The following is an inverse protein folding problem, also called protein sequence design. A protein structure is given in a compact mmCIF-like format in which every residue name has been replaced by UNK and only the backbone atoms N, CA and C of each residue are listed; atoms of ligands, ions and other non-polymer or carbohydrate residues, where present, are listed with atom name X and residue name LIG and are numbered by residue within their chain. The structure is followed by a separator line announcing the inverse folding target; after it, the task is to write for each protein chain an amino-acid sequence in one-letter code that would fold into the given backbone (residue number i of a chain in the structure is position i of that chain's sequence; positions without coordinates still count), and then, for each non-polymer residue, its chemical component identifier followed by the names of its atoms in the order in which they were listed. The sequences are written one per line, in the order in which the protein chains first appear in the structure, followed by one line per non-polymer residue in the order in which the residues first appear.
data_IF_116359277289
#
_entry.id   IF_116359277289
#
_cell.length_a   1.000
_cell.length_b   1.000
_cell.length_c   1.000
_cell.angle_alpha   90.00
_cell.angle_beta   90.00
_cell.angle_gamma   90.00
#
_symmetry.space_group_name_H-M   'P 1'
#
loop_
_entity.id
_entity.type
_entity.pdbx_description
1 polymer ?
#
# COMPACT_ATOMS: atom_id res chain seq x y z
N UNK A 1 -30.92 -2.00 -14.15
CA UNK A 1 -31.16 -3.80 -13.63
C UNK A 1 -31.69 -3.29 -12.78
N UNK A 2 -32.35 -4.80 -12.70
CA UNK A 2 -32.83 -5.26 -11.29
C UNK A 2 -31.56 -5.08 -10.13
N UNK A 3 -31.84 -4.26 -9.21
CA UNK A 3 -31.17 -4.49 -7.76
C UNK A 3 -30.54 -5.53 -7.28
N UNK A 4 -31.10 -6.63 -7.66
CA UNK A 4 -30.57 -8.44 -7.21
C UNK A 4 -29.84 -8.85 -8.85
N UNK A 5 -29.40 -8.08 -9.55
CA UNK A 5 -28.56 -8.89 -10.98
C UNK A 5 -27.09 -7.96 -10.95
N UNK A 6 -27.22 -6.62 -10.21
CA UNK A 6 -25.50 -6.31 -10.27
C UNK A 6 -24.82 -6.43 -9.18
N UNK A 7 -23.70 -6.74 -9.27
CA UNK A 7 -22.66 -6.72 -8.49
C UNK A 7 -21.53 -5.79 -8.68
N UNK A 8 -21.37 -4.28 -7.28
CA UNK A 8 -20.55 -3.36 -8.04
C UNK A 8 -19.17 -3.64 -7.18
N UNK A 9 -17.94 -3.75 -7.52
CA UNK A 9 -16.82 -3.20 -6.86
C UNK A 9 -16.56 -2.24 -7.06
N UNK A 10 -15.93 -1.83 -5.91
CA UNK A 10 -15.94 -0.43 -5.42
C UNK A 10 -14.50 -0.41 -5.19
N UNK A 11 -13.35 0.01 -6.72
CA UNK A 11 -12.00 -0.41 -7.07
C UNK A 11 -11.07 0.12 -6.39
N UNK A 12 -11.47 1.36 -5.11
CA UNK A 12 -10.47 2.31 -4.97
C UNK A 12 -10.57 2.36 -3.01
N UNK A 13 -11.49 1.51 -2.64
CA UNK A 13 -12.01 1.80 -1.61
C UNK A 13 -11.36 1.93 -0.35
N UNK A 14 -9.92 1.55 -0.11
CA UNK A 14 -8.81 1.93 0.47
C UNK A 14 -8.24 3.26 0.11
N UNK A 15 -8.54 4.14 -0.82
CA UNK A 15 -8.72 5.37 -1.12
C UNK A 15 -9.75 6.59 -0.78
N UNK A 16 -10.73 5.87 -1.87
CA UNK A 16 -12.04 7.16 -1.91
C UNK A 16 -13.32 5.97 -2.33
N UNK A 17 -13.88 5.43 -1.33
CA UNK A 17 -15.02 4.79 -0.94
C UNK A 17 -16.00 4.93 -1.52
N UNK A 18 -16.92 4.61 -2.39
CA UNK A 18 -17.98 5.20 -2.65
C UNK A 18 -19.20 3.88 -2.02
N UNK A 19 -19.19 3.25 -0.77
CA UNK A 19 -19.73 2.56 -0.25
C UNK A 19 -20.73 3.61 0.04
N UNK A 20 -21.28 4.83 0.67
CA UNK A 20 -22.65 5.11 0.94
C UNK A 20 -22.82 5.88 -0.05
N UNK A 21 -23.26 5.71 -1.32
CA UNK A 21 -23.78 5.88 -2.68
C UNK A 21 -24.60 4.56 -3.40
N UNK A 22 -23.68 3.78 -3.10
CA UNK A 22 -23.96 1.61 -3.20
C UNK A 22 -25.61 1.66 -1.88
N UNK A 23 -24.82 1.64 -0.83
CA UNK A 23 -25.63 1.90 0.38
C UNK A 23 -27.16 2.30 0.30
N UNK A 24 -27.42 3.50 -0.27
CA UNK A 24 -28.15 4.27 -0.30
C UNK A 24 -29.41 3.91 -2.04
N UNK A 25 -28.29 3.28 -2.45
CA UNK A 25 -29.14 3.06 -3.95
C UNK A 25 -29.89 1.13 -3.56
N UNK A 26 -29.26 0.85 -2.73
CA UNK A 26 -29.48 -1.26 -1.92
C UNK A 26 -29.00 -2.12 -2.76
N UNK A 27 -27.74 -1.40 -3.35
CA UNK A 27 -27.33 -1.92 -4.51
C UNK A 27 -26.18 -3.39 -3.57
N UNK A 28 -25.90 -4.56 -3.99
CA UNK A 28 -24.70 -5.36 -3.67
C UNK A 28 -23.54 -4.96 -4.38
N UNK A 29 -21.81 -4.45 -3.13
CA UNK A 29 -21.16 -4.18 -3.73
C UNK A 29 -19.72 -5.23 -2.95
N UNK A 30 -18.48 -4.74 -3.51
CA UNK A 30 -17.53 -5.35 -3.16
C UNK A 30 -16.46 -3.95 -2.42
N UNK A 31 -15.89 -4.04 -1.40
CA UNK A 31 -14.40 -3.73 -0.82
C UNK A 31 -13.61 -4.52 -1.67
N UNK A 32 -12.85 -2.91 -2.69
CA UNK A 32 -12.13 -4.06 -3.25
C UNK A 32 -11.11 -2.82 -3.63
N UNK A 33 -9.67 -3.09 -3.43
CA UNK A 33 -8.53 -2.73 -3.20
C UNK A 33 -7.77 -2.50 -4.62
N UNK A 34 -7.44 -1.32 -5.33
CA UNK A 34 -6.92 -1.22 -6.75
C UNK A 34 -5.09 -1.30 -6.22
N UNK A 35 -4.92 -0.35 -5.53
CA UNK A 35 -3.33 -0.64 -4.90
C UNK A 35 -2.19 0.12 -5.78
N UNK A 36 -2.43 -0.20 -7.17
CA UNK A 36 -1.09 0.49 -8.20
C UNK A 36 -1.74 0.53 -9.22
N UNK A 37 -2.03 1.59 -10.24
CA UNK A 37 -2.43 2.52 -11.44
C UNK A 37 -1.11 2.15 -12.05
N UNK A 38 -1.56 1.56 -13.27
CA UNK A 38 -0.59 1.70 -14.60
C UNK A 38 1.24 0.95 -14.85
N UNK A 39 1.19 0.25 -13.51
CA UNK A 39 2.14 -0.43 -12.85
C UNK A 39 3.26 0.13 -12.85
N UNK A 40 3.25 0.84 -11.76
CA UNK A 40 3.82 2.06 -11.20
C UNK A 40 4.44 1.07 -10.36
N UNK A 41 6.11 1.09 -10.14
CA UNK A 41 6.87 0.79 -9.20
C UNK A 41 7.42 1.36 -7.91
N UNK A 42 7.00 0.80 -6.96
CA UNK A 42 7.46 1.31 -5.58
C UNK A 42 6.48 1.02 -4.46
N UNK A 43 7.10 1.20 -3.24
CA UNK A 43 6.68 1.15 -2.10
C UNK A 43 5.32 1.72 -1.88
N UNK A 44 4.43 1.62 -1.32
CA UNK A 44 2.90 2.33 -1.58
C UNK A 44 2.40 1.49 -0.68
N UNK A 45 0.85 2.40 -0.21
CA UNK A 45 -0.50 1.64 0.27
C UNK A 45 -0.51 2.29 1.42
N UNK A 46 -1.75 1.73 2.49
CA UNK A 46 -2.43 2.65 3.05
C UNK A 46 -2.84 1.95 4.32
N UNK A 47 -1.82 0.80 5.36
CA UNK A 47 -2.37 -0.20 5.63
C UNK A 47 -3.15 0.35 7.05
N UNK A 48 -3.32 1.62 7.57
CA UNK A 48 -3.90 2.30 8.33
C UNK A 48 -5.78 2.54 7.93
N UNK A 49 -5.96 2.45 6.95
CA UNK A 49 -7.11 1.99 6.16
C UNK A 49 -7.19 1.08 6.17
N UNK A 50 -7.04 0.00 5.35
CA UNK A 50 -7.00 -1.43 5.50
C UNK A 50 -7.77 -1.96 6.58
N UNK A 51 -6.43 -1.65 7.24
CA UNK A 51 -7.24 -2.44 9.04
C UNK A 51 -8.12 -2.06 10.10
N UNK A 52 -8.80 -1.10 9.58
CA UNK A 52 -9.90 -0.24 10.03
C UNK A 52 -11.27 -0.34 9.54
N UNK A 53 -11.31 0.02 7.83
CA UNK A 53 -12.43 0.58 7.05
C UNK A 53 -12.96 -0.60 6.65
N UNK A 54 -12.37 -1.62 6.37
CA UNK A 54 -12.71 -3.03 5.60
C UNK A 54 -13.92 -3.30 6.94
N UNK A 55 -13.49 -3.91 7.91
CA UNK A 55 -14.55 -4.39 9.49
C UNK A 55 -15.35 -3.17 9.61
N UNK A 56 -15.49 -1.90 9.72
CA UNK A 56 -16.75 -0.99 9.79
C UNK A 56 -17.30 -1.17 8.77
N UNK A 57 -16.76 -1.29 7.65
CA UNK A 57 -18.06 -1.32 6.19
C UNK A 57 -18.74 -2.05 6.20
N UNK A 58 -17.97 -3.71 6.50
CA UNK A 58 -19.13 -4.92 6.68
C UNK A 58 -19.62 -4.80 8.17
N UNK A 59 -19.50 -4.32 9.14
CA UNK A 59 -20.67 -4.67 10.30
C UNK A 59 -21.62 -3.05 9.66
N UNK A 60 -21.10 -2.06 9.25
CA UNK A 60 -22.44 -1.01 9.13
C UNK A 60 -23.23 -1.06 7.69
N UNK A 61 -22.85 -2.16 7.06
CA UNK A 61 -23.39 -2.57 5.77
C UNK A 61 -24.61 -3.43 5.89
N UNK A 62 -25.95 -3.19 4.72
CA UNK A 62 -26.39 -4.18 5.17
C UNK A 62 -26.03 -4.83 2.81
N UNK A 63 -25.46 -4.16 2.52
CA UNK A 63 -25.10 -4.89 1.06
C UNK A 63 -23.99 -5.03 0.64
N UNK A 64 -22.50 -4.81 1.52
CA UNK A 64 -21.72 -5.40 1.32
C UNK A 64 -21.53 -7.12 1.17
N UNK A 65 -20.79 -7.43 -0.35
CA UNK A 65 -20.98 -8.91 -0.13
C UNK A 65 -19.41 -9.39 -0.16
N UNK A 66 -18.64 -8.74 0.44
CA UNK A 66 -17.37 -9.35 0.13
C UNK A 66 -15.81 -8.05 -0.37
N UNK A 67 -14.68 -8.86 -0.07
CA UNK A 67 -13.50 -7.79 -0.16
C UNK A 67 -12.89 -8.63 -1.55
N UNK A 68 -12.31 -7.67 -2.55
CA UNK A 68 -11.51 -8.33 -3.38
C UNK A 68 -10.21 -7.10 -4.14
N UNK A 69 -9.58 -7.19 -4.70
CA UNK A 69 -8.07 -7.00 -5.66
C UNK A 69 -8.43 -6.67 -6.80
N UNK A 70 -8.04 -5.78 -7.71
CA UNK A 70 -7.71 -5.80 -8.88
C UNK A 70 -6.61 -4.78 -9.02
N UNK A 71 -5.49 -5.63 -9.18
CA UNK A 71 -4.09 -4.55 -8.97
C UNK A 71 -3.65 -4.49 -11.38
N UNK A 72 -3.59 -3.46 -11.52
CA UNK A 72 -2.92 -3.06 -12.16
C UNK A 72 -1.24 -3.30 -13.24
N UNK A 73 -0.61 -4.02 -12.07
CA UNK A 73 0.53 -4.31 -11.92
C UNK A 73 0.81 -5.10 -11.21
N UNK A 74 2.30 -5.77 -11.49
CA UNK A 74 2.68 -7.38 -10.95
C UNK A 74 3.55 -6.81 -9.57
N UNK A 75 4.17 -6.17 -9.48
CA UNK A 75 5.23 -5.43 -8.55
C UNK A 75 4.01 -4.71 -7.88
N UNK A 76 3.88 -5.13 -6.45
CA UNK A 76 2.99 -4.61 -5.67
C UNK A 76 3.31 -5.03 -3.97
N UNK A 77 3.45 -4.24 -3.25
CA UNK A 77 3.67 -4.35 -1.90
C UNK A 77 3.25 -5.16 -1.13
N UNK A 78 3.90 -6.32 -1.02
CA UNK A 78 2.82 -7.60 -0.24
C UNK A 78 2.49 -7.27 1.05
N UNK A 79 2.73 -6.47 2.12
CA UNK A 79 2.15 -5.93 3.30
C UNK A 79 1.14 -5.54 3.23
N UNK A 80 0.42 -4.68 2.01
CA UNK A 80 -0.65 -4.28 2.16
C UNK A 80 -1.80 -5.38 1.49
N UNK A 81 -1.23 -6.20 0.65
CA UNK A 81 -2.18 -7.27 0.29
C UNK A 81 -2.13 -8.97 1.53
N UNK A 82 -1.26 -9.08 2.20
CA UNK A 82 -1.46 -9.48 3.14
C UNK A 82 -2.34 -9.16 4.24
N UNK A 83 -2.15 -7.94 4.79
CA UNK A 83 -3.37 -7.37 5.41
C UNK A 83 -4.44 -7.25 5.11
N UNK A 84 -4.53 -7.19 3.67
CA UNK A 84 -6.20 -7.20 3.36
C UNK A 84 -6.62 -8.47 3.47
N UNK A 85 -6.22 -9.71 3.11
CA UNK A 85 -6.73 -10.82 3.42
C UNK A 85 -6.97 -11.11 4.97
N UNK A 86 -5.64 -10.80 5.07
CA UNK A 86 -6.32 -10.88 7.04
C UNK A 86 -7.21 -10.75 7.51
N UNK A 87 -7.32 -9.29 6.83
CA UNK A 87 -9.07 -8.70 7.66
C UNK A 87 -10.06 -9.68 7.25
N UNK A 88 -9.84 -10.32 5.92
CA UNK A 88 -11.12 -11.15 5.72
C UNK A 88 -11.94 -12.26 6.64
N UNK A 89 -10.92 -12.33 7.64
CA UNK A 89 -11.20 -13.03 9.38
C UNK A 89 -11.98 -12.28 10.62
N UNK A 90 -10.87 -11.12 10.53
CA UNK A 90 -11.46 -10.13 11.48
C UNK A 90 -12.85 -9.52 11.86
N UNK A 91 -13.04 -9.66 13.03
CA UNK A 91 -14.52 -8.83 12.58
C UNK A 91 -14.64 -7.68 13.51
N UNK A 92 -13.36 -7.25 14.07
CA UNK A 92 -12.91 -5.69 14.84
C UNK A 92 -11.93 -5.69 14.16
N UNK A 93 -11.87 -4.13 14.21
CA UNK A 93 -10.65 -3.59 13.45
C UNK A 93 -9.21 -3.65 13.89
N UNK A 94 -8.26 -4.15 13.14
CA UNK A 94 -6.66 -4.42 14.15
C UNK A 94 -5.81 -3.42 14.39
N UNK A 95 -5.03 -3.56 15.58
CA UNK A 95 -3.67 -1.90 15.19
C UNK A 95 -2.67 -2.64 14.18
N UNK A 96 -2.42 -2.05 12.99
CA UNK A 96 -1.75 -2.04 11.93
C UNK A 96 -0.39 -2.34 12.08
N UNK A 97 0.07 -1.19 13.47
CA UNK A 97 1.27 -1.56 13.68
C UNK A 97 2.03 -3.16 14.57
N UNK A 98 1.02 -2.99 15.38
CA UNK A 98 1.50 -4.60 16.03
C UNK A 98 1.18 -5.15 15.02
N UNK A 99 0.16 -5.60 14.12
CA UNK A 99 0.18 -6.70 13.10
C UNK A 99 1.15 -6.24 11.97
N UNK A 100 2.06 -5.30 11.86
CA UNK A 100 3.41 -5.20 10.72
C UNK A 100 4.20 -5.35 11.73
N UNK A 101 4.17 -5.80 12.60
CA UNK A 101 5.06 -6.46 13.67
C UNK A 101 5.69 -7.80 13.72
N UNK A 102 4.22 -8.92 13.62
CA UNK A 102 4.18 -10.02 13.51
C UNK A 102 4.38 -10.19 12.22
N UNK A 103 3.92 -9.31 11.14
CA UNK A 103 4.00 -9.44 9.86
C UNK A 103 5.68 -10.08 9.43
N UNK A 104 6.34 -8.53 9.96
CA UNK A 104 7.73 -9.19 9.96
C UNK A 104 8.60 -10.24 10.38
N UNK A 105 8.01 -10.49 11.61
CA UNK A 105 8.46 -11.61 12.76
C UNK A 105 8.28 -12.99 11.71
N UNK A 106 6.85 -12.84 11.50
CA UNK A 106 6.47 -14.45 10.48
C UNK A 106 7.12 -14.61 9.11
N UNK A 107 7.78 -13.43 8.13
CA UNK A 107 8.16 -13.19 6.93
C UNK A 107 9.50 -13.56 7.05
N UNK A 108 10.26 -12.80 8.18
CA UNK A 108 11.54 -12.75 8.38
C UNK A 108 12.09 -13.94 8.98
N UNK A 109 11.23 -14.99 9.63
CA UNK A 109 11.58 -16.28 10.60
C UNK A 109 11.99 -15.66 12.48
N UNK A 110 11.58 -14.44 12.60
CA UNK A 110 11.86 -13.36 13.98
C UNK A 110 12.60 -12.09 13.37
N UNK A 111 12.49 -10.81 14.71
CA UNK A 111 12.86 -9.06 14.19
C UNK A 111 13.78 -9.18 15.60
N UNK A 112 13.95 -7.97 15.29
CA UNK A 112 14.78 -7.20 16.40
C UNK A 112 14.11 -6.20 16.64
N UNK A 113 14.67 -4.99 17.62
CA UNK A 113 13.89 -3.63 17.47
C UNK A 113 15.08 -2.97 16.83
N UNK A 114 15.94 -3.07 15.51
CA UNK A 114 16.16 -2.70 14.14
C UNK A 114 15.59 -2.73 13.43
N UNK A 115 14.81 -4.02 13.01
CA UNK A 115 14.04 -4.19 11.90
C UNK A 115 11.93 -3.57 12.35
N UNK A 116 11.80 -3.65 13.94
CA UNK A 116 10.77 -3.49 13.77
C UNK A 116 10.79 -1.69 13.65
N UNK A 117 11.80 -0.93 14.40
CA UNK A 117 12.11 0.65 13.90
C UNK A 117 12.12 1.04 12.63
N UNK A 118 12.88 -0.22 11.79
CA UNK A 118 12.70 0.15 9.95
C UNK A 118 11.26 -0.10 9.61
N UNK A 119 10.60 -1.04 10.13
CA UNK A 119 8.77 -1.21 10.10
C UNK A 119 8.21 0.02 10.15
N UNK A 120 8.37 0.71 11.74
CA UNK A 120 7.79 1.85 12.13
C UNK A 120 7.87 3.27 10.71
N UNK A 121 9.35 3.15 10.61
CA UNK A 121 9.25 4.34 9.92
C UNK A 121 8.95 3.96 8.63
N UNK A 122 8.51 2.95 8.07
CA UNK A 122 8.36 2.72 6.20
C UNK A 122 6.48 3.29 6.62
N UNK A 123 5.98 3.10 7.72
CA UNK A 123 4.69 2.56 7.92
C UNK A 123 4.07 4.47 8.39
N UNK A 124 5.40 4.87 8.58
CA UNK A 124 5.33 7.22 8.66
C UNK A 124 5.31 7.54 7.84
N UNK A 125 5.98 6.80 6.55
CA UNK A 125 6.43 7.44 5.51
C UNK A 125 5.97 6.82 3.87
N UNK A 126 6.39 6.14 3.22
CA UNK A 126 5.90 5.50 1.78
C UNK A 126 4.27 4.24 2.26
N UNK A 127 3.96 4.06 3.48
CA UNK A 127 2.87 3.63 3.61
C UNK A 127 2.11 4.46 4.61
N UNK A 128 2.17 5.87 4.16
CA UNK A 128 1.88 6.58 4.72
C UNK A 128 0.67 7.84 3.77
N UNK A 129 -0.33 7.67 3.46
CA UNK A 129 -0.65 8.91 2.75
C UNK A 129 -1.30 10.20 3.60
N UNK A 130 -0.86 11.34 3.13
CA UNK A 130 -1.13 12.89 3.71
C UNK A 130 -2.41 12.86 3.77
N UNK A 131 -3.68 13.72 4.74
CA UNK A 131 -4.58 13.52 4.41
C UNK A 131 -4.99 14.56 3.66
N UNK A 132 -6.08 14.26 2.83
CA UNK A 132 -7.02 14.96 1.92
C UNK A 132 -6.16 14.87 0.15
N UNK A 133 -5.64 14.24 0.53
CA UNK A 133 -4.05 14.14 -1.20
C UNK A 133 -4.45 12.73 -1.96
N UNK A 134 -5.28 12.57 -3.27
CA UNK A 134 -5.35 11.54 -3.85
C UNK A 134 -4.56 10.78 -4.92
N UNK A 135 -3.24 10.31 -4.24
CA UNK A 135 -2.79 9.52 -5.04
C UNK A 135 -3.26 8.11 -5.69
N UNK A 136 -2.64 7.71 -6.85
CA UNK A 136 -3.14 6.69 -7.68
C UNK A 136 -1.80 5.74 -7.33
N UNK A 137 -1.50 5.00 -6.39
CA UNK A 137 -0.26 4.58 -6.28
C UNK A 137 0.83 4.84 -5.53
N UNK A 138 2.30 4.17 -6.03
CA UNK A 138 3.33 4.83 -6.01
C UNK A 138 3.75 6.15 -6.72
N UNK A 139 4.41 6.77 -6.19
CA UNK A 139 5.20 8.21 -6.95
C UNK A 139 5.87 7.70 -8.54
N UNK A 140 5.65 7.98 -9.69
CA UNK A 140 6.50 8.25 -10.36
C UNK A 140 7.64 7.97 -10.53
N UNK A 141 8.62 6.88 -10.71
CA UNK A 141 10.36 6.80 -10.42
C UNK A 141 10.48 7.50 -11.83
N UNK A 142 12.06 8.30 -11.96
CA UNK A 142 12.48 8.57 -13.65
C UNK A 142 13.04 7.09 -13.95
N UNK A 143 12.75 6.23 -13.93
CA UNK A 143 13.35 4.87 -14.04
C UNK A 143 12.26 4.62 -14.98
N UNK A 144 10.89 4.78 -14.63
CA UNK A 144 9.42 4.61 -15.60
C UNK A 144 9.26 5.28 -16.14
N UNK A 145 9.46 6.65 -15.68
CA UNK A 145 9.00 7.56 -16.87
C UNK A 145 9.91 8.06 -18.22
N UNK A 146 8.39 7.89 -18.72
CA UNK A 146 8.93 8.12 -20.76
C UNK A 146 9.98 9.36 -20.84
N UNK A 147 11.14 8.99 -21.78
CA UNK A 147 11.82 10.05 -21.94
C UNK A 147 11.17 11.06 -22.68
N UNK A 148 11.18 12.40 -22.18
CA UNK A 148 10.71 13.76 -22.52
C UNK A 148 12.03 14.61 -23.02
N UNK A 149 11.31 15.45 -24.08
CA UNK A 149 12.46 16.58 -24.39
C UNK A 149 11.98 17.86 -23.52
N UNK A 150 10.99 17.55 -22.62
CA UNK A 150 10.12 18.64 -21.50
C UNK A 150 10.50 18.14 -20.16
N UNK A 151 9.80 18.95 -19.22
CA UNK A 151 10.04 18.23 -17.61
C UNK A 151 9.18 16.99 -17.23
N UNK A 152 9.92 16.62 -16.56
CA UNK A 152 9.23 14.82 -16.96
C UNK A 152 8.35 14.77 -15.59
N UNK A 153 7.36 15.61 -15.53
CA UNK A 153 6.10 15.67 -14.69
C UNK A 153 5.62 14.61 -14.61
N UNK A 154 5.19 13.91 -15.54
CA UNK A 154 4.08 12.32 -15.34
C UNK A 154 4.57 11.36 -16.17
N UNK A 155 4.52 10.48 -16.31
CA UNK A 155 4.72 9.20 -17.03
C UNK A 155 3.72 8.43 -17.70
N UNK A 156 2.72 9.14 -16.79
CA UNK A 156 1.09 8.69 -17.17
C UNK A 156 0.24 9.67 -17.05
N UNK A 157 -1.22 9.78 -17.47
CA UNK A 157 -2.25 10.56 -17.04
C UNK A 157 -2.90 10.56 -15.77
N UNK A 158 -1.95 9.54 -15.17
CA UNK A 158 -2.61 9.54 -13.83
C UNK A 158 -1.97 9.53 -12.65
N UNK A 159 -0.44 9.75 -13.45
CA UNK A 159 0.78 9.48 -12.66
C UNK A 159 0.99 11.23 -12.35
N UNK A 160 2.16 11.23 -10.78
CA UNK A 160 2.72 11.70 -9.86
C UNK A 160 4.17 11.79 -10.15
N UNK A 161 4.93 12.87 -9.83
CA UNK A 161 6.63 13.26 -9.77
C UNK A 161 6.52 13.01 -8.18
N UNK A 162 5.56 13.97 -7.51
CA UNK A 162 5.93 14.19 -5.80
C UNK A 162 5.54 12.96 -4.65
N UNK A 163 6.65 13.31 -4.27
CA UNK A 163 6.84 12.16 -3.17
C UNK A 163 6.10 13.11 -2.11
N UNK A 164 5.19 12.62 -1.26
CA UNK A 164 4.13 12.62 -0.50
C UNK A 164 5.11 12.55 1.22
N UNK A 165 5.88 12.15 1.22
CA UNK A 165 6.63 12.16 2.46
C UNK A 165 8.19 12.57 2.77
N UNK A 166 8.86 12.61 3.91
CA UNK A 166 10.04 12.76 4.35
C UNK A 166 11.05 11.89 3.34
N UNK A 167 11.84 12.22 2.49
CA UNK A 167 12.52 11.22 1.79
C UNK A 167 13.93 10.66 2.89
N UNK A 168 13.94 11.65 4.07
CA UNK A 168 15.24 11.70 4.80
C UNK A 168 15.11 10.55 6.12
N UNK A 169 14.11 10.55 6.69
CA UNK A 169 13.08 9.40 7.53
C UNK A 169 13.04 7.95 6.83
N UNK A 170 12.55 7.85 5.58
CA UNK A 170 12.89 6.94 4.47
C UNK A 170 14.19 6.27 4.76
N UNK A 171 15.22 7.26 4.08
CA UNK A 171 16.84 6.96 4.13
C UNK A 171 17.19 5.82 5.47
N UNK A 172 16.59 6.47 6.99
CA UNK A 172 16.39 6.08 7.74
C UNK A 172 16.59 4.50 8.20
N UNK A 173 14.90 3.93 7.72
CA UNK A 173 14.84 2.56 7.30
C UNK A 173 15.41 1.71 6.87
N UNK A 174 16.22 2.55 5.13
CA UNK A 174 16.98 1.78 4.34
C UNK A 174 18.36 1.41 5.94
N UNK A 175 18.57 2.44 6.12
CA UNK A 175 19.75 1.93 6.61
C UNK A 175 19.87 1.27 7.53
N UNK A 176 18.80 1.08 8.72
CA UNK A 176 18.07 0.01 9.47
C UNK A 176 18.03 -1.23 8.46
N UNK A 177 17.61 -1.63 7.53
CA UNK A 177 17.12 -2.59 7.40
C UNK A 177 19.10 -2.94 6.28
N UNK A 178 19.91 -2.18 6.32
CA UNK A 178 21.00 -2.47 5.76
C UNK A 178 21.99 -2.97 7.48
N UNK A 179 21.85 -2.36 8.25
CA UNK A 179 22.07 -2.83 9.83
C UNK A 179 22.15 -3.89 9.62
N UNK A 180 20.98 -4.55 9.40
CA UNK A 180 20.18 -5.99 10.11
C UNK A 180 20.52 -7.08 9.07
N UNK A 181 21.53 -6.27 7.70
CA UNK A 181 21.45 -7.65 6.23
C UNK A 181 22.12 -8.62 6.83
N UNK A 182 23.14 -9.06 7.24
CA UNK A 182 23.86 -9.86 7.92
C UNK A 182 22.97 -10.59 8.72
N UNK A 183 22.29 -10.24 9.91
CA UNK A 183 20.80 -11.50 10.72
C UNK A 183 20.15 -11.88 10.12
N UNK A 184 19.32 -11.26 8.94
CA UNK A 184 18.35 -12.03 8.07
C UNK A 184 18.75 -12.55 6.35
N UNK A 185 19.54 -12.39 6.15
CA UNK A 185 20.04 -12.15 4.67
C UNK A 185 19.47 -14.00 3.53
N UNK A 186 19.46 -15.11 4.69
CA UNK A 186 18.97 -16.20 4.33
C UNK A 186 17.72 -16.26 4.59
N UNK A 187 16.76 -15.08 4.73
CA UNK A 187 15.07 -14.77 4.62
C UNK A 187 14.74 -14.70 2.96
N UNK A 188 14.26 -15.06 2.67
CA UNK A 188 13.77 -14.67 1.43
C UNK A 188 13.13 -13.56 0.97
N UNK A 189 12.21 -13.21 2.15
CA UNK A 189 10.76 -12.21 2.67
C UNK A 189 12.36 -11.16 3.26
N UNK A 190 13.10 -11.29 3.82
CA UNK A 190 14.14 -10.27 4.31
C UNK A 190 14.30 -9.44 2.36
N UNK A 191 15.13 -10.54 2.01
CA UNK A 191 16.07 -9.77 1.22
C UNK A 191 14.89 -9.31 0.32
N UNK A 192 13.71 -10.29 -0.18
CA UNK A 192 12.94 -9.29 -1.32
C UNK A 192 12.56 -7.47 -0.40
N UNK A 193 12.09 -7.48 0.43
CA UNK A 193 11.86 -6.07 0.89
C UNK A 193 12.83 -5.28 1.24
N UNK A 194 14.18 -5.92 1.72
CA UNK A 194 15.47 -5.43 1.55
C UNK A 194 15.81 -4.78 -0.14
N UNK A 195 15.39 -5.27 -1.16
CA UNK A 195 15.90 -4.68 -2.59
C UNK A 195 15.05 -3.52 -2.68
N UNK A 196 13.38 -4.24 -2.00
CA UNK A 196 12.25 -2.98 -2.75
C UNK A 196 12.74 -1.56 -1.94
N UNK A 197 12.96 -1.87 -0.39
CA UNK A 197 13.35 -0.45 0.01
C UNK A 197 15.01 0.44 -0.54
N UNK A 198 15.58 -0.58 -1.01
CA UNK A 198 16.82 -0.15 -1.44
C UNK A 198 16.55 0.91 -2.86
N UNK A 199 15.65 -0.28 -3.48
CA UNK A 199 15.33 0.36 -5.16
C UNK A 199 14.46 1.44 -4.51
N UNK A 200 13.59 1.54 -3.66
CA UNK A 200 12.75 2.66 -3.18
C UNK A 200 13.70 4.34 -3.02
N UNK A 201 14.80 3.76 -2.29
CA UNK A 201 16.13 4.92 -1.92
C UNK A 201 16.76 5.82 -3.34
N UNK A 202 16.81 4.71 -4.46
CA UNK A 202 17.41 4.74 -5.18
C UNK A 202 16.46 5.71 -6.27
N UNK A 203 15.83 5.54 -6.49
CA UNK A 203 14.53 6.06 -6.98
C UNK A 203 14.02 7.56 -6.49
N UNK A 204 13.75 7.88 -5.37
CA UNK A 204 13.84 9.21 -4.65
C UNK A 204 14.72 10.08 -4.61
N UNK A 205 16.00 9.69 -4.79
CA UNK A 205 17.13 9.99 -4.92
C UNK A 205 17.72 10.60 -6.73
N UNK A 206 16.86 10.15 -7.67
CA UNK A 206 16.88 10.37 -8.94
C UNK A 206 15.63 11.36 -8.76
N UNK A 207 14.77 11.74 -8.16
CA UNK A 207 13.56 13.38 -8.32
C UNK A 207 14.15 14.41 -7.92
N UNK A 208 15.68 14.01 -7.22
CA UNK A 208 15.76 15.39 -6.87
C UNK A 208 17.15 16.26 -7.62
N UNK A 209 17.47 15.76 -8.91
CA UNK A 209 18.22 15.90 -9.93
C UNK A 209 17.12 16.34 -11.86
#
# INVERSE_FOLDING_TARGET
ADKGQALVLDLQSDLRSQASAMENQGVPWVWNMLHNFGGRMGLDGVPEVISQDITKAYNSSGYMRGIGITPEAIDNSPIVYELLFDMTWEQDPVDYRSWTQEYAERRYGGTDGTIEKAWDILLDTAYKHTDGEYYQGASESIINARPSDNTIGSASTWGHSDIDYDKRQFEKAAALFEQAYDSYKDSAGFRYDYVDVMRQVLANSFQEY
#
